data_IF_261782892542
#
_entry.id   IF_261782892542
#
_cell.length_a   1.000
_cell.length_b   1.000
_cell.length_c   1.000
_cell.angle_alpha   90.00
_cell.angle_beta   90.00
_cell.angle_gamma   90.00
#
_symmetry.space_group_name_H-M   'P 1'
#
loop_
_entity.id
_entity.type
_entity.pdbx_description
1 polymer ?
#
# COMPACT_ATOMS: atom_id res chain seq x y z
N UNK A 1 -6.00 -6.35 -23.39
CA UNK A 1 -6.30 -4.98 -22.50
C UNK A 1 -6.91 -4.08 -23.19
N UNK A 2 -6.67 -4.09 -24.44
CA UNK A 2 -7.36 -2.42 -25.46
C UNK A 2 -8.37 -2.52 -25.79
N UNK A 3 -8.72 -4.22 -26.12
CA UNK A 3 -10.05 -4.69 -26.69
C UNK A 3 -11.03 -4.29 -25.37
N UNK A 4 -10.71 -4.66 -24.08
CA UNK A 4 -11.60 -4.34 -23.23
C UNK A 4 -12.06 -2.92 -22.62
N UNK A 5 -11.41 -1.83 -23.37
CA UNK A 5 -11.18 -0.39 -23.15
C UNK A 5 -11.91 -0.18 -24.02
N UNK A 6 -12.64 -1.07 -25.03
CA UNK A 6 -13.37 -0.25 -26.68
C UNK A 6 -12.76 0.11 -27.85
N UNK A 7 -11.50 -0.18 -27.55
CA UNK A 7 -10.52 0.24 -28.72
C UNK A 7 -10.55 -1.16 -29.92
N UNK A 8 -10.69 -0.84 -31.30
CA UNK A 8 -10.69 -2.18 -32.24
C UNK A 8 -9.76 -2.40 -32.60
N UNK A 9 -8.84 -3.22 -31.80
CA UNK A 9 -7.21 -3.66 -32.06
C UNK A 9 -7.19 -4.60 -33.80
N UNK A 10 -8.35 -4.64 -34.28
CA UNK A 10 -8.27 -5.05 -35.92
C UNK A 10 -9.09 -4.12 -37.01
N UNK A 11 -8.82 -3.11 -36.30
CA UNK A 11 -8.64 -1.46 -37.49
C UNK A 11 -7.41 -1.36 -37.06
N UNK A 12 -7.04 -0.61 -38.41
CA UNK A 12 -5.06 -0.58 -38.24
C UNK A 12 -5.46 1.22 -38.61
N UNK A 13 -6.74 1.68 -38.44
CA UNK A 13 -6.93 3.46 -38.98
C UNK A 13 -7.37 3.84 -37.29
N UNK A 14 -7.45 3.36 -36.25
CA UNK A 14 -8.19 3.32 -35.09
C UNK A 14 -6.31 2.55 -34.10
N UNK A 15 -6.01 1.22 -34.40
CA UNK A 15 -5.01 0.81 -33.69
C UNK A 15 -3.77 0.35 -34.83
N UNK A 16 -3.02 1.42 -35.04
CA UNK A 16 -2.11 1.02 -35.63
C UNK A 16 -0.98 0.00 -35.59
N UNK A 17 -0.66 -0.95 -35.93
CA UNK A 17 0.25 -1.76 -35.77
C UNK A 17 2.03 -0.60 -36.09
N UNK A 18 2.78 -1.05 -35.47
CA UNK A 18 4.36 -0.83 -36.18
C UNK A 18 4.41 0.63 -36.77
N UNK A 19 3.94 1.77 -36.16
CA UNK A 19 3.60 3.16 -36.51
C UNK A 19 4.83 3.76 -37.01
N UNK A 20 4.73 3.89 -37.66
CA UNK A 20 5.85 5.21 -38.07
C UNK A 20 5.65 6.95 -37.77
N UNK A 21 6.01 7.64 -37.22
CA UNK A 21 6.09 8.77 -37.45
C UNK A 21 6.89 9.27 -38.61
N UNK A 22 6.08 10.51 -39.49
CA UNK A 22 6.78 10.79 -40.59
C UNK A 22 8.19 11.65 -40.20
N UNK A 23 8.43 12.34 -38.86
CA UNK A 23 9.60 13.20 -39.02
C UNK A 23 10.50 13.05 -37.48
N UNK A 24 11.94 12.81 -38.72
CA UNK A 24 12.86 13.23 -37.60
C UNK A 24 13.67 11.74 -36.55
N UNK A 25 12.84 10.63 -36.91
CA UNK A 25 13.47 9.26 -36.66
C UNK A 25 14.47 8.86 -37.22
N UNK A 26 15.12 8.03 -36.90
CA UNK A 26 16.19 7.08 -37.60
C UNK A 26 15.80 6.26 -38.62
N UNK A 27 15.89 6.25 -40.16
CA UNK A 27 15.05 5.34 -40.94
C UNK A 27 15.01 3.78 -40.47
N UNK A 28 13.52 3.30 -40.10
CA UNK A 28 13.20 2.11 -40.26
C UNK A 28 12.78 1.78 -38.53
N UNK A 29 13.48 2.81 -37.87
CA UNK A 29 12.53 2.52 -36.10
C UNK A 29 10.53 2.97 -36.17
N UNK A 30 10.12 2.20 -35.26
CA UNK A 30 8.68 2.63 -35.47
C UNK A 30 8.30 1.75 -33.98
N UNK A 31 7.59 2.48 -33.16
CA UNK A 31 6.82 1.92 -32.02
C UNK A 31 5.44 0.55 -32.77
N UNK A 32 5.87 -0.26 -31.64
CA UNK A 32 4.97 -1.27 -32.05
C UNK A 32 3.21 -1.21 -32.06
N UNK A 33 2.68 0.10 -31.59
CA UNK A 33 1.35 0.50 -31.52
C UNK A 33 0.89 1.84 -31.41
N UNK A 34 0.02 2.24 -32.08
CA UNK A 34 -0.53 3.60 -32.26
C UNK A 34 -2.56 3.40 -32.25
N UNK A 35 -2.83 4.31 -30.94
CA UNK A 35 -3.91 4.59 -31.02
C UNK A 35 -4.26 5.54 -31.58
N UNK A 36 -5.05 6.21 -32.85
CA UNK A 36 -5.13 7.17 -33.48
C UNK A 36 -6.72 7.93 -33.49
N UNK A 37 -6.49 8.77 -33.34
CA UNK A 37 -7.88 9.08 -33.61
C UNK A 37 -7.56 10.46 -34.52
N UNK A 38 -8.72 10.54 -35.54
CA UNK A 38 -8.73 10.95 -36.92
C UNK A 38 -6.99 11.44 -37.42
N UNK A 39 -6.67 10.09 -37.64
CA UNK A 39 -5.06 9.52 -38.51
C UNK A 39 -4.33 10.18 -37.26
N UNK A 40 -4.66 11.10 -36.38
CA UNK A 40 -3.28 11.70 -35.33
C UNK A 40 -3.25 10.56 -34.06
N UNK A 41 -2.09 10.12 -34.36
CA UNK A 41 -1.57 9.16 -32.76
C UNK A 41 -1.99 10.51 -31.59
N UNK A 42 -3.07 9.65 -30.40
CA UNK A 42 -3.46 9.84 -28.97
C UNK A 42 -2.75 9.44 -27.97
N UNK A 43 -2.28 7.92 -28.42
CA UNK A 43 -1.63 7.39 -27.30
C UNK A 43 -0.56 6.48 -28.05
N UNK A 44 0.82 6.27 -27.97
CA UNK A 44 1.70 5.55 -27.96
C UNK A 44 1.84 4.52 -27.25
N UNK A 45 2.34 2.91 -27.57
CA UNK A 45 2.36 1.90 -26.91
C UNK A 45 3.59 0.89 -27.28
N UNK A 46 4.59 0.25 -26.38
CA UNK A 46 5.73 -0.01 -26.46
C UNK A 46 5.47 -1.64 -25.86
N UNK A 47 5.65 -2.82 -26.21
CA UNK A 47 5.17 -4.02 -25.93
C UNK A 47 6.52 -4.63 -25.79
N UNK A 48 7.01 -5.30 -24.79
CA UNK A 48 8.14 -6.05 -24.37
C UNK A 48 7.38 -7.16 -23.93
N UNK A 49 8.47 -8.64 -24.42
CA UNK A 49 8.46 -9.58 -23.89
C UNK A 49 7.98 -9.57 -22.43
N UNK A 50 6.88 -11.02 -21.61
CA UNK A 50 6.41 -11.01 -20.24
C UNK A 50 7.69 -11.34 -19.59
N UNK A 51 8.57 -11.62 -19.68
CA UNK A 51 9.97 -11.81 -19.27
C UNK A 51 10.83 -10.68 -19.05
N UNK A 52 11.12 -9.24 -19.48
CA UNK A 52 11.34 -8.19 -19.78
C UNK A 52 10.66 -7.58 -18.26
N UNK A 53 11.66 -7.23 -17.78
CA UNK A 53 11.81 -5.67 -16.71
C UNK A 53 11.73 -4.80 -17.44
N UNK A 54 10.91 -3.79 -17.22
CA UNK A 54 10.15 -2.73 -18.01
C UNK A 54 11.19 -1.68 -17.63
N UNK A 55 12.45 -1.72 -16.47
CA UNK A 55 13.26 -0.51 -16.03
C UNK A 55 14.51 -0.62 -17.49
N UNK A 56 14.46 0.78 -18.03
CA UNK A 56 15.25 1.11 -19.10
C UNK A 56 14.53 0.63 -20.32
N UNK A 57 13.51 0.12 -21.04
CA UNK A 57 13.05 0.16 -21.98
C UNK A 57 12.36 1.33 -22.69
N UNK A 58 12.16 2.64 -22.27
CA UNK A 58 11.12 3.17 -22.47
C UNK A 58 11.94 4.45 -23.90
N UNK A 59 13.23 4.16 -23.61
CA UNK A 59 13.95 5.06 -25.20
C UNK A 59 13.40 5.27 -26.12
N UNK A 60 12.88 4.07 -26.55
CA UNK A 60 12.02 4.07 -28.18
C UNK A 60 10.86 5.17 -28.05
N UNK A 61 10.05 4.70 -26.78
CA UNK A 61 8.72 5.14 -26.67
C UNK A 61 8.74 6.90 -26.46
N UNK A 62 10.12 7.76 -25.38
CA UNK A 62 9.99 8.78 -25.24
C UNK A 62 10.83 8.84 -26.88
N UNK A 63 11.47 8.80 -27.67
CA UNK A 63 12.16 9.18 -29.10
C UNK A 63 10.10 9.73 -29.50
N UNK A 64 9.74 8.53 -29.81
CA UNK A 64 8.70 8.86 -30.66
C UNK A 64 7.76 9.70 -30.26
N UNK A 65 7.11 10.22 -28.70
CA UNK A 65 6.01 10.68 -28.09
C UNK A 65 6.59 12.27 -28.68
N UNK A 66 7.93 12.41 -28.14
CA UNK A 66 8.54 13.91 -28.81
C UNK A 66 8.48 13.94 -30.36
N UNK A 67 8.43 13.18 -31.03
CA UNK A 67 7.71 13.64 -32.52
C UNK A 67 6.36 13.90 -33.08
N UNK A 68 5.49 13.30 -32.23
CA UNK A 68 4.45 12.75 -32.42
C UNK A 68 3.61 14.04 -32.19
N UNK A 69 1.76 14.28 -32.01
CA UNK A 69 1.12 14.21 -31.34
C UNK A 69 0.42 13.96 -30.00
N UNK A 70 0.92 12.57 -30.02
CA UNK A 70 0.86 11.60 -28.50
C UNK A 70 0.78 12.34 -27.52
N UNK A 71 -0.01 12.23 -26.84
CA UNK A 71 -0.19 12.82 -25.14
C UNK A 71 0.08 12.14 -24.39
N UNK A 72 0.25 10.91 -24.96
CA UNK A 72 0.05 9.38 -23.51
C UNK A 72 1.08 8.87 -24.17
N UNK A 73 1.91 8.01 -23.47
CA UNK A 73 2.47 6.62 -24.14
C UNK A 73 2.20 5.47 -22.94
N UNK A 74 2.11 4.35 -23.48
CA UNK A 74 2.05 3.18 -22.53
C UNK A 74 3.12 2.50 -22.82
N UNK A 75 4.03 2.08 -22.25
CA UNK A 75 4.98 0.75 -22.32
C UNK A 75 4.27 -0.30 -21.52
N UNK A 76 4.73 -1.90 -22.24
CA UNK A 76 3.60 -2.20 -21.46
C UNK A 76 4.56 -4.17 -21.63
N UNK A 77 4.79 -5.07 -20.47
CA UNK A 77 5.48 -6.62 -20.80
C UNK A 77 3.98 -7.68 -20.70
N UNK A 78 3.09 -7.33 -20.75
CA UNK A 78 1.31 -7.52 -20.88
C UNK A 78 0.98 -7.89 -19.52
N UNK A 79 2.07 -7.67 -18.75
CA UNK A 79 1.30 -8.55 -17.13
C UNK A 79 1.28 -6.86 -16.43
N UNK A 80 2.36 -6.17 -16.91
CA UNK A 80 2.92 -4.58 -16.28
C UNK A 80 2.33 -4.04 -17.59
N UNK A 81 1.81 -2.71 -16.72
CA UNK A 81 1.57 -1.38 -18.00
C UNK A 81 2.08 -0.35 -16.66
N UNK A 82 2.94 0.49 -17.84
CA UNK A 82 3.21 1.64 -17.42
C UNK A 82 2.90 3.01 -17.70
N UNK A 83 2.38 3.78 -17.55
CA UNK A 83 1.44 5.14 -18.39
C UNK A 83 2.32 6.76 -18.07
N UNK A 84 3.07 7.01 -19.12
CA UNK A 84 3.47 8.19 -19.24
C UNK A 84 3.00 9.15 -20.06
N UNK A 85 3.07 10.55 -19.66
CA UNK A 85 2.91 12.23 -20.03
C UNK A 85 3.77 12.81 -20.17
N UNK A 86 3.22 14.09 -20.38
CA UNK A 86 4.33 14.97 -20.59
C UNK A 86 4.15 16.65 -19.43
N UNK A 87 4.03 16.08 -18.28
CA UNK A 87 3.86 16.89 -17.34
C UNK A 87 5.10 18.15 -16.87
N UNK A 88 5.98 17.88 -16.55
CA UNK A 88 7.20 18.70 -16.69
C UNK A 88 7.53 19.78 -17.43
N UNK A 89 7.38 18.92 -19.22
CA UNK A 89 7.97 20.13 -20.33
C UNK A 89 6.99 19.53 -21.29
N UNK A 90 6.26 20.11 -22.21
CA UNK A 90 5.50 20.37 -23.30
C UNK A 90 6.32 19.17 -24.07
N UNK A 91 5.90 18.31 -25.02
CA UNK A 91 5.89 17.42 -25.69
C UNK A 91 7.04 16.68 -25.93
N UNK A 92 7.38 16.54 -24.63
CA UNK A 92 8.59 15.52 -23.99
C UNK A 92 8.07 14.55 -22.60
N UNK A 93 8.27 13.29 -23.31
CA UNK A 93 7.60 12.37 -22.21
C UNK A 93 7.90 12.50 -20.95
N UNK A 94 7.99 12.56 -19.89
CA UNK A 94 8.44 12.39 -18.51
C UNK A 94 9.47 10.90 -17.84
N UNK A 95 9.99 10.74 -17.51
CA UNK A 95 10.88 9.82 -16.82
C UNK A 95 10.05 8.70 -16.59
N UNK A 96 9.39 9.14 -15.13
CA UNK A 96 8.59 8.32 -14.26
C UNK A 96 6.90 8.23 -14.99
N UNK A 97 6.66 7.49 -14.91
CA UNK A 97 4.82 7.00 -14.86
C UNK A 97 4.27 8.05 -13.90
N UNK A 98 3.39 8.24 -14.33
CA UNK A 98 2.12 9.01 -13.29
C UNK A 98 1.44 7.73 -13.20
N UNK A 99 1.06 6.41 -13.46
CA UNK A 99 0.43 5.86 -13.59
C UNK A 99 1.08 4.23 -14.00
N UNK A 100 0.71 3.23 -12.59
CA UNK A 100 1.08 1.93 -13.45
C UNK A 100 0.42 0.63 -12.34
N UNK A 101 0.52 -0.46 -13.20
CA UNK A 101 -0.72 -1.58 -12.68
C UNK A 101 -0.24 -3.03 -13.03
N UNK A 102 -0.35 -3.82 -11.93
CA UNK A 102 0.45 -5.10 -12.22
C UNK A 102 -1.12 -6.17 -12.94
N UNK A 103 -1.03 -6.67 -13.81
CA UNK A 103 -2.23 -6.86 -14.21
C UNK A 103 -3.20 -8.23 -13.49
N UNK A 104 -2.60 -8.64 -13.04
CA UNK A 104 -2.72 -10.13 -11.70
C UNK A 104 -2.80 -9.42 -10.74
N UNK A 105 -2.46 -8.41 -10.22
CA UNK A 105 -2.95 -7.56 -9.17
C UNK A 105 -3.24 -6.36 -8.84
N UNK A 106 -4.27 -6.11 -9.61
CA UNK A 106 -4.72 -5.47 -9.50
C UNK A 106 -5.48 -4.97 -8.51
N UNK A 107 -5.69 -3.54 -7.90
CA UNK A 107 -6.39 -2.94 -7.22
C UNK A 107 -7.80 -2.56 -7.67
N UNK A 108 -8.80 -2.27 -7.02
CA UNK A 108 -10.12 -1.27 -6.80
C UNK A 108 -9.72 -0.22 -7.24
N UNK A 109 -8.83 0.52 -6.85
CA UNK A 109 -8.72 2.27 -6.89
C UNK A 109 -7.75 2.27 -8.34
N UNK A 110 -7.27 1.75 -8.97
CA UNK A 110 -6.80 1.02 -10.07
C UNK A 110 -7.74 1.30 -11.27
N UNK A 111 -8.40 0.27 -10.80
CA UNK A 111 -9.66 0.06 -12.15
C UNK A 111 -10.34 1.32 -12.36
N UNK A 112 -11.04 2.58 -11.57
CA UNK A 112 -11.40 3.73 -11.87
C UNK A 112 -10.22 4.55 -12.76
N UNK A 113 -8.77 4.50 -12.59
CA UNK A 113 -7.71 5.09 -13.18
C UNK A 113 -8.07 4.85 -14.38
N UNK A 114 -8.05 3.56 -14.90
CA UNK A 114 -8.19 2.54 -16.18
C UNK A 114 -9.03 3.15 -16.78
N UNK A 115 -10.26 3.01 -16.49
CA UNK A 115 -11.60 3.27 -17.27
C UNK A 115 -11.48 4.94 -17.69
N UNK A 116 -10.89 5.45 -17.43
CA UNK A 116 -10.55 7.06 -17.92
C UNK A 116 -9.80 6.46 -18.96
N UNK A 117 -8.86 5.91 -19.92
CA UNK A 117 -8.46 5.78 -20.82
C UNK A 117 -9.80 4.39 -21.63
N UNK A 118 -10.68 4.06 -21.10
CA UNK A 118 -11.78 3.67 -22.50
C UNK A 118 -12.31 4.88 -23.01
N UNK A 119 -12.40 4.11 -24.51
CA UNK A 119 -12.82 4.80 -26.11
C UNK A 119 -13.75 5.96 -25.55
N UNK A 120 -14.98 5.48 -24.92
CA UNK A 120 -16.06 6.62 -24.76
C UNK A 120 -15.77 7.55 -23.92
N UNK A 121 -14.62 7.29 -22.63
CA UNK A 121 -14.35 8.07 -21.39
C UNK A 121 -13.32 9.02 -21.92
N UNK A 122 -12.51 8.52 -23.22
CA UNK A 122 -11.43 9.73 -23.26
C UNK A 122 -11.27 11.07 -23.63
N UNK A 123 -10.53 11.30 -22.39
CA UNK A 123 -10.51 12.78 -22.19
C UNK A 123 -8.88 13.37 -22.18
N UNK A 124 -8.22 14.30 -23.21
CA UNK A 124 -7.00 14.17 -22.43
C UNK A 124 -6.83 15.30 -21.68
N UNK A 125 -7.43 16.05 -21.68
CA UNK A 125 -7.16 17.16 -20.69
C UNK A 125 -7.88 16.90 -19.25
N UNK A 126 -9.37 16.14 -18.94
CA UNK A 126 -8.89 15.23 -17.74
C UNK A 126 -7.69 14.70 -17.11
N UNK A 127 -7.25 13.64 -18.42
CA UNK A 127 -6.95 12.49 -18.07
C UNK A 127 -5.46 13.30 -17.46
N UNK A 128 -4.55 14.15 -18.18
CA UNK A 128 -3.90 15.09 -18.10
C UNK A 128 -3.70 15.54 -16.38
N UNK A 129 -4.84 16.11 -15.89
CA UNK A 129 -5.04 16.74 -14.72
C UNK A 129 -5.16 15.88 -13.47
N UNK A 130 -5.33 14.51 -13.90
CA UNK A 130 -5.60 13.29 -12.81
C UNK A 130 -4.01 12.87 -12.85
N UNK A 131 -3.47 12.34 -13.86
CA UNK A 131 -1.88 12.34 -14.00
C UNK A 131 -0.91 12.86 -13.19
N UNK A 132 -1.07 14.15 -13.22
CA UNK A 132 -0.60 15.44 -12.32
C UNK A 132 -0.80 14.60 -11.07
N UNK A 133 -2.13 14.83 -10.47
CA UNK A 133 -2.12 14.47 -9.36
C UNK A 133 -1.82 13.30 -8.63
N UNK A 134 -2.04 12.25 -9.55
CA UNK A 134 -1.67 10.98 -9.21
C UNK A 134 -0.06 10.59 -9.19
N UNK A 135 0.89 11.41 -9.93
CA UNK A 135 2.23 11.88 -10.13
C UNK A 135 3.10 11.88 -8.67
N UNK A 136 2.17 13.38 -8.06
CA UNK A 136 2.58 13.74 -7.01
C UNK A 136 2.06 12.82 -5.30
N UNK A 137 0.93 12.22 -5.95
CA UNK A 137 0.01 11.46 -4.71
C UNK A 137 1.23 10.31 -4.96
N UNK A 138 2.02 9.79 -6.01
CA UNK A 138 2.82 8.64 -5.78
C UNK A 138 4.14 9.37 -5.02
N UNK A 139 4.51 10.39 -5.66
CA UNK A 139 5.70 10.87 -4.72
C UNK A 139 5.55 10.98 -3.62
N UNK A 140 4.34 11.75 -3.01
CA UNK A 140 4.40 11.96 -0.98
C UNK A 140 4.28 10.68 -0.82
N UNK A 141 3.75 9.43 -1.45
CA UNK A 141 3.90 8.28 -0.66
C UNK A 141 4.99 7.82 -0.87
N UNK A 142 6.37 7.36 -1.45
CA UNK A 142 6.97 6.93 -1.81
C UNK A 142 8.27 7.35 -0.51
N UNK A 143 8.24 9.24 -0.64
CA UNK A 143 8.81 9.94 0.22
C UNK A 143 8.51 9.47 1.92
N UNK A 144 7.02 9.39 2.09
CA UNK A 144 6.20 9.10 3.09
C UNK A 144 7.07 7.55 3.66
N UNK A 145 6.81 6.47 2.85
CA UNK A 145 6.96 5.32 3.17
C UNK A 145 8.55 5.36 3.32
N UNK A 146 9.66 5.68 2.72
CA UNK A 146 11.04 6.00 3.00
C UNK A 146 11.25 6.72 4.93
N UNK A 147 10.59 7.85 4.82
CA UNK A 147 11.05 8.82 6.10
C UNK A 147 9.95 7.97 7.62
N UNK A 148 8.90 6.66 7.70
CA UNK A 148 8.00 5.77 8.15
C UNK A 148 9.48 4.60 8.01
N UNK A 149 10.10 3.84 7.51
CA UNK A 149 10.88 3.06 7.74
C UNK A 149 12.47 3.46 7.94
N UNK A 150 13.13 4.58 7.49
CA UNK A 150 14.13 4.98 7.99
C UNK A 150 14.25 6.65 7.84
N UNK A 151 13.75 7.32 9.13
CA UNK A 151 13.44 9.15 8.82
C UNK A 151 15.27 9.42 9.09
N UNK A 152 14.83 10.63 7.65
CA UNK A 152 16.05 11.36 7.02
C UNK A 152 16.44 12.26 8.09
N UNK A 153 17.52 12.69 8.40
CA UNK A 153 17.99 14.04 9.94
C UNK A 153 17.40 15.20 9.00
N UNK A 154 16.79 15.47 8.15
CA UNK A 154 16.05 16.62 8.09
C UNK A 154 14.81 16.39 7.77
N UNK A 155 14.15 15.07 7.97
CA UNK A 155 12.56 14.96 8.02
C UNK A 155 12.47 14.91 10.09
N UNK A 156 13.41 14.38 10.86
CA UNK A 156 13.70 14.54 11.98
C UNK A 156 13.40 15.61 12.78
N UNK A 157 14.65 16.52 12.07
CA UNK A 157 14.69 17.89 12.38
C UNK A 157 13.82 18.50 12.08
N UNK A 158 12.88 18.73 11.04
CA UNK A 158 11.13 19.13 10.69
C UNK A 158 10.89 18.94 11.90
N UNK A 159 10.08 17.72 12.08
CA UNK A 159 9.26 17.16 13.01
C UNK A 159 9.95 17.73 14.52
N UNK A 160 11.06 17.45 14.89
CA UNK A 160 11.69 18.49 16.25
C UNK A 160 11.59 19.95 16.29
N UNK A 161 11.31 20.54 15.31
CA UNK A 161 11.15 21.95 14.91
C UNK A 161 9.76 21.85 15.67
N UNK A 162 8.95 21.19 15.93
CA UNK A 162 7.61 21.34 16.18
C UNK A 162 7.13 20.50 17.95
N UNK A 163 8.34 19.92 18.02
CA UNK A 163 8.04 19.24 19.72
C UNK A 163 8.91 19.57 20.08
N UNK A 164 10.09 19.94 20.05
CA UNK A 164 11.30 20.38 20.99
C UNK A 164 11.86 22.07 21.20
N UNK A 165 11.61 22.94 22.19
CA UNK A 165 12.51 23.67 21.78
C UNK A 165 13.78 24.83 22.35
N UNK A 166 14.48 22.80 22.39
CA UNK A 166 16.22 23.46 22.48
C UNK A 166 16.68 23.54 20.92
N UNK A 167 18.33 23.61 21.04
CA UNK A 167 18.92 23.55 19.68
C UNK A 167 18.89 22.15 19.16
N UNK A 168 18.76 21.74 17.90
CA UNK A 168 18.52 20.79 17.50
C UNK A 168 20.08 20.45 16.69
N UNK A 169 21.05 19.84 17.61
CA UNK A 169 22.39 19.63 16.93
C UNK A 169 22.21 18.02 16.68
N UNK A 170 23.15 17.18 16.08
CA UNK A 170 23.62 15.80 15.48
C UNK A 170 23.37 15.15 16.57
N UNK A 171 23.40 15.45 17.88
CA UNK A 171 23.48 14.40 18.76
C UNK A 171 21.94 14.45 19.37
N UNK A 172 21.11 15.76 19.50
CA UNK A 172 19.82 15.96 19.56
C UNK A 172 19.16 14.82 18.72
N UNK A 173 19.35 15.19 17.56
CA UNK A 173 18.84 14.75 16.18
C UNK A 173 18.86 12.97 16.23
N UNK A 174 20.25 12.40 16.62
CA UNK A 174 20.03 10.90 16.40
C UNK A 174 19.67 10.52 17.65
N UNK A 175 19.70 10.46 18.67
CA UNK A 175 18.53 10.32 20.00
C UNK A 175 16.73 10.07 19.83
N UNK A 176 16.96 11.39 19.01
CA UNK A 176 15.47 11.67 18.18
C UNK A 176 14.97 10.55 17.64
N UNK A 177 15.87 10.41 16.40
CA UNK A 177 15.42 9.49 15.38
C UNK A 177 14.94 8.02 15.74
N UNK A 178 15.10 7.50 16.62
CA UNK A 178 14.36 6.23 16.98
C UNK A 178 12.98 6.10 17.55
N UNK A 179 13.18 7.66 17.95
CA UNK A 179 11.22 8.05 18.97
C UNK A 179 10.63 8.60 17.91
N UNK A 180 10.94 9.30 16.23
CA UNK A 180 10.26 9.51 15.24
C UNK A 180 10.13 8.17 15.12
N UNK A 181 10.60 7.28 14.70
CA UNK A 181 10.18 5.77 13.91
C UNK A 181 9.18 5.17 14.24
N UNK A 182 9.72 5.35 16.05
CA UNK A 182 8.65 4.69 16.55
C UNK A 182 7.24 5.12 16.69
N UNK A 183 6.92 6.31 16.95
CA UNK A 183 6.12 7.45 16.65
C UNK A 183 5.39 6.87 15.50
N UNK A 184 5.48 7.14 14.29
CA UNK A 184 5.15 7.30 13.17
C UNK A 184 4.56 5.78 13.10
N UNK A 185 5.41 4.52 13.58
CA UNK A 185 4.41 2.82 13.63
C UNK A 185 3.51 3.38 14.78
N UNK A 186 3.41 3.59 15.90
CA UNK A 186 2.25 3.35 16.39
C UNK A 186 1.10 4.61 16.09
N UNK A 187 1.50 5.60 15.62
CA UNK A 187 0.23 6.58 14.78
C UNK A 187 -0.20 5.51 13.58
N UNK A 188 0.62 4.77 12.61
CA UNK A 188 0.04 4.04 11.69
C UNK A 188 -0.73 2.76 12.48
N UNK A 189 -0.47 1.90 13.10
CA UNK A 189 -1.14 0.89 13.62
C UNK A 189 -2.24 1.61 14.42
N UNK A 190 -2.25 2.52 15.10
CA UNK A 190 -3.26 3.00 15.69
C UNK A 190 -4.68 3.35 14.68
N UNK A 191 -4.01 3.89 13.36
CA UNK A 191 -5.15 4.34 12.33
C UNK A 191 -5.77 2.95 11.68
N UNK A 192 -4.46 2.36 11.78
CA UNK A 192 -5.55 0.72 11.22
C UNK A 192 -6.22 0.13 11.84
N UNK A 193 -6.26 0.30 13.57
CA UNK A 193 -6.89 -0.31 14.62
C UNK A 193 -7.98 0.39 14.40
N UNK A 194 -8.49 1.70 14.40
CA UNK A 194 -9.39 2.74 14.29
C UNK A 194 -9.99 2.40 13.31
N UNK A 195 -9.72 2.37 12.11
CA UNK A 195 -10.42 1.90 10.88
C UNK A 195 -11.10 0.49 10.88
N UNK A 196 -10.32 -0.17 11.42
CA UNK A 196 -10.97 -2.28 11.48
C UNK A 196 -11.74 -1.93 12.81
N UNK A 197 -11.79 -1.17 13.96
CA UNK A 197 -13.00 -0.98 14.91
C UNK A 197 -13.86 -0.44 14.11
N UNK A 198 -13.91 0.86 13.25
CA UNK A 198 -14.95 1.60 12.44
C UNK A 198 -15.74 0.32 11.96
N UNK A 199 -15.20 -0.44 10.84
CA UNK A 199 -15.69 -1.10 10.17
C UNK A 199 -16.09 -2.30 10.31
N UNK A 200 -16.16 -3.07 11.80
CA UNK A 200 -16.33 -3.69 12.31
C UNK A 200 -17.73 -3.50 13.15
N UNK A 201 -17.76 -2.49 13.69
CA UNK A 201 -19.27 -1.47 14.70
C UNK A 201 -19.93 -0.84 13.46
N UNK A 202 -19.68 -0.98 12.11
CA UNK A 202 -20.91 -0.91 11.24
C UNK A 202 -22.19 -1.60 11.17
N UNK A 203 -21.92 -2.89 11.30
CA UNK A 203 -22.81 -4.03 11.43
C UNK A 203 -23.75 -3.87 12.81
N UNK A 204 -23.23 -3.17 13.59
CA UNK A 204 -24.25 -2.87 15.08
C UNK A 204 -24.01 -1.27 15.51
N UNK A 205 -25.70 -1.07 15.57
CA UNK A 205 -26.45 0.12 15.44
C UNK A 205 -25.89 0.66 16.92
N UNK A 206 -25.34 1.64 17.16
CA UNK A 206 -25.23 2.64 18.36
C UNK A 206 -26.07 2.57 19.87
N UNK A 207 -25.21 2.58 20.48
CA UNK A 207 -25.54 3.37 21.90
C UNK A 207 -24.12 4.15 22.55
N UNK A 208 -24.48 5.38 22.58
CA UNK A 208 -22.93 5.84 23.55
C UNK A 208 -22.79 5.78 25.13
N UNK A 209 -21.53 5.34 25.28
CA UNK A 209 -21.44 5.28 26.41
C UNK A 209 -20.10 5.66 26.97
N UNK A 210 -19.86 6.81 28.04
CA UNK A 210 -18.29 7.47 28.31
C UNK A 210 -17.69 6.35 28.89
N UNK A 211 -16.17 7.21 28.73
CA UNK A 211 -15.28 6.46 29.04
C UNK A 211 -14.48 7.03 30.44
N UNK A 212 -14.57 5.84 31.43
CA UNK A 212 -13.37 6.34 32.34
C UNK A 212 -12.14 6.41 32.25
N UNK A 213 -11.29 7.09 32.58
CA UNK A 213 -9.98 7.42 32.83
C UNK A 213 -9.68 6.28 33.94
N UNK A 214 -8.26 5.58 33.97
CA UNK A 214 -7.98 4.74 34.68
C UNK A 214 -6.09 5.02 34.40
N UNK A 215 -5.75 5.78 35.39
CA UNK A 215 -4.21 6.07 35.62
C UNK A 215 -2.90 5.07 35.29
N UNK A 216 -2.01 5.66 34.53
CA UNK A 216 -0.76 4.53 34.28
C UNK A 216 -0.26 4.49 35.21
N UNK A 217 0.28 3.22 35.41
CA UNK A 217 1.27 3.24 36.23
C UNK A 217 2.66 3.14 35.78
N UNK A 218 3.49 4.09 35.29
CA UNK A 218 5.06 4.08 34.91
C UNK A 218 6.00 3.08 35.14
N UNK A 219 6.31 1.75 34.71
CA UNK A 219 7.19 1.05 34.66
C UNK A 219 8.37 1.30 33.94
N UNK A 220 9.45 1.49 34.10
CA UNK A 220 10.54 1.66 32.83
C UNK A 220 10.43 0.65 31.28
N UNK A 221 9.43 1.32 30.19
CA UNK A 221 9.33 0.01 28.82
C UNK A 221 11.30 0.43 28.01
N UNK A 222 11.70 -0.17 28.18
CA UNK A 222 12.92 -0.65 27.08
C UNK A 222 12.36 -1.20 25.86
N UNK A 223 12.58 -0.29 25.34
CA UNK A 223 12.32 -0.71 23.66
C UNK A 223 12.10 -1.99 23.24
N UNK A 224 10.45 -2.08 23.36
CA UNK A 224 9.67 -3.12 22.83
C UNK A 224 9.06 -3.10 21.40
N UNK A 225 9.38 -3.13 20.08
CA UNK A 225 9.20 -2.85 18.79
C UNK A 225 8.21 -3.95 18.06
N UNK A 226 6.52 -3.69 18.63
CA UNK A 226 6.08 -4.48 17.91
C UNK A 226 5.74 -4.35 15.91
N UNK A 227 5.99 -6.06 15.72
CA UNK A 227 6.53 -6.30 14.57
C UNK A 227 4.73 -6.46 13.71
N UNK A 228 5.17 -6.04 12.45
CA UNK A 228 4.03 -6.15 11.39
C UNK A 228 2.86 -7.80 11.49
N UNK A 229 4.24 -8.94 11.33
CA UNK A 229 3.56 -9.90 11.77
C UNK A 229 2.44 -10.20 13.37
N UNK A 230 2.93 -9.57 14.12
CA UNK A 230 2.33 -9.72 15.44
C UNK A 230 0.74 -8.56 14.90
N UNK A 231 0.65 -7.61 14.40
CA UNK A 231 -0.11 -7.04 14.25
C UNK A 231 -1.09 -7.54 13.46
N UNK A 232 -0.53 -8.29 12.51
CA UNK A 232 -1.48 -9.45 11.28
C UNK A 232 -2.21 -10.38 12.60
N UNK A 233 -1.66 -10.56 13.43
CA UNK A 233 -2.01 -11.84 14.10
C UNK A 233 -2.96 -11.22 14.92
N UNK A 234 -3.01 -10.34 15.41
CA UNK A 234 -3.86 -9.45 16.35
C UNK A 234 -5.50 -8.88 15.19
N UNK A 235 -5.01 -8.66 14.14
CA UNK A 235 -6.20 -8.24 13.33
C UNK A 235 -6.82 -9.86 12.91
N UNK A 236 -6.25 -10.80 12.89
CA UNK A 236 -6.67 -11.87 12.43
C UNK A 236 -7.40 -13.03 13.23
N UNK A 237 -6.95 -12.32 14.68
CA UNK A 237 -7.34 -12.76 15.83
C UNK A 237 -8.73 -11.91 16.13
N UNK A 238 -8.97 -10.93 15.66
CA UNK A 238 -10.21 -10.49 16.03
C UNK A 238 -11.46 -10.50 14.78
N UNK A 239 -10.47 -11.00 13.66
CA UNK A 239 -11.70 -11.47 12.81
C UNK A 239 -12.23 -12.56 12.79
N UNK A 240 -11.16 -13.40 13.18
CA UNK A 240 -11.74 -14.64 14.16
C UNK A 240 -12.62 -14.86 15.36
N UNK A 241 -12.76 -13.83 15.99
CA UNK A 241 -13.41 -13.96 17.34
C UNK A 241 -14.61 -12.76 17.07
N UNK A 242 -15.07 -12.05 16.04
CA UNK A 242 -15.98 -11.26 15.49
C UNK A 242 -17.44 -11.42 16.15
N UNK A 243 -17.74 -12.87 15.86
CA UNK A 243 -19.19 -13.50 15.81
C UNK A 243 -19.05 -14.45 17.79
N UNK A 244 -17.96 -14.19 17.74
CA UNK A 244 -18.19 -14.32 19.57
C UNK A 244 -17.99 -13.67 20.46
N UNK A 245 -17.56 -12.76 20.40
CA UNK A 245 -17.34 -11.52 21.26
C UNK A 245 -16.77 -9.98 20.99
N UNK A 246 -17.53 -9.03 21.59
CA UNK A 246 -17.30 -7.81 21.03
C UNK A 246 -15.86 -7.38 20.98
N UNK A 247 -15.53 -6.90 19.04
CA UNK A 247 -14.00 -6.68 19.29
C UNK A 247 -13.63 -5.69 19.37
N UNK A 248 -14.16 -4.37 20.79
CA UNK A 248 -13.98 -3.99 21.18
C UNK A 248 -13.36 -3.88 22.27
N UNK A 249 -13.89 -5.35 22.90
CA UNK A 249 -13.05 -5.80 24.22
C UNK A 249 -11.53 -6.48 23.88
N UNK A 250 -11.27 -6.61 22.84
CA UNK A 250 -10.44 -7.08 22.34
C UNK A 250 -8.77 -6.19 22.34
N UNK A 251 -7.69 -6.86 22.94
CA UNK A 251 -6.75 -5.72 23.14
C UNK A 251 -5.19 -6.32 23.04
N UNK A 252 -4.53 -6.10 22.44
CA UNK A 252 -2.95 -6.40 22.45
C UNK A 252 -2.16 -5.94 23.24
N UNK A 253 -0.72 -6.69 24.54
CA UNK A 253 0.36 -6.31 24.74
C UNK A 253 1.30 -7.12 24.26
N UNK A 254 2.30 -6.03 24.00
CA UNK A 254 3.24 -6.10 23.33
C UNK A 254 4.48 -6.51 24.73
N UNK A 255 5.15 -7.59 24.75
CA UNK A 255 6.32 -7.60 25.26
C UNK A 255 7.86 -7.98 25.13
N UNK A 256 8.99 -8.08 25.51
CA UNK A 256 10.30 -8.33 24.66
C UNK A 256 10.49 -9.50 24.33
N UNK A 257 9.38 -10.84 24.74
CA UNK A 257 9.49 -12.42 24.76
C UNK A 257 8.10 -12.93 23.93
N UNK A 258 7.30 -12.32 23.97
CA UNK A 258 5.48 -12.50 23.63
C UNK A 258 4.92 -11.60 23.21
N UNK A 259 4.11 -11.64 22.17
CA UNK A 259 3.22 -11.01 22.06
C UNK A 259 1.73 -11.68 22.80
N UNK A 260 0.85 -10.49 23.28
CA UNK A 260 -0.25 -11.31 24.19
C UNK A 260 -1.65 -10.44 23.48
N UNK A 261 -2.40 -11.52 23.09
CA UNK A 261 -4.03 -11.02 22.93
C UNK A 261 -4.92 -11.15 24.04
N UNK A 262 -5.88 -9.96 24.79
CA UNK A 262 -6.24 -9.96 25.84
C UNK A 262 -7.51 -9.49 25.60
N UNK A 263 -8.56 -10.01 26.56
CA UNK A 263 -9.96 -9.70 26.68
C UNK A 263 -9.88 -8.19 27.62
N UNK A 264 -10.74 -7.42 27.68
CA UNK A 264 -11.05 -6.54 28.61
C UNK A 264 -9.40 -5.32 28.89
N UNK A 265 -8.33 -5.61 28.27
CA UNK A 265 -7.90 -4.67 28.81
C UNK A 265 -6.53 -5.38 29.60
N UNK A 266 -7.45 -6.50 29.97
CA UNK A 266 -6.56 -7.65 31.61
C UNK A 266 -5.88 -8.33 31.27
N UNK A 267 -4.22 -8.28 31.35
CA UNK A 267 -3.39 -9.18 31.18
C UNK A 267 -3.63 -10.40 31.99
N UNK A 268 -5.37 -10.76 32.71
CA UNK A 268 -5.16 -11.78 33.53
C UNK A 268 -6.28 -12.87 32.45
N UNK A 269 -6.79 -12.11 31.67
CA UNK A 269 -7.91 -12.58 30.44
C UNK A 269 -6.99 -12.35 28.88
N UNK A 270 -5.93 -13.24 29.20
CA UNK A 270 -5.21 -13.41 28.23
C UNK A 270 -6.06 -14.83 27.23
N UNK A 271 -5.88 -14.11 25.91
CA UNK A 271 -6.38 -15.77 24.67
C UNK A 271 -5.26 -16.20 24.40
N UNK A 272 -4.56 -15.31 23.88
CA UNK A 272 -3.03 -16.14 23.34
C UNK A 272 -1.97 -15.33 23.21
N UNK A 273 -0.86 -15.78 23.66
CA UNK A 273 0.43 -15.37 23.30
C UNK A 273 0.95 -16.12 21.65
N UNK A 274 1.67 -15.20 21.20
CA UNK A 274 2.36 -15.10 19.83
C UNK A 274 3.82 -15.57 20.14
N UNK A 275 5.04 -15.64 20.12
CA UNK A 275 5.93 -16.03 20.16
C UNK A 275 6.71 -16.31 18.34
N UNK A 276 7.22 -14.97 18.31
CA UNK A 276 7.86 -15.41 16.40
C UNK A 276 9.46 -15.01 16.99
N UNK A 277 10.08 -15.88 16.50
CA UNK A 277 11.80 -16.17 16.35
C UNK A 277 12.28 -16.09 15.05
N UNK A 278 13.92 -16.37 14.83
CA UNK A 278 14.41 -16.60 13.63
C UNK A 278 14.23 -18.56 12.97
N UNK A 279 13.72 -18.79 14.27
CA UNK A 279 14.00 -20.17 14.00
C UNK A 279 12.19 -21.00 13.74
N UNK A 280 11.25 -20.51 14.54
CA UNK A 280 10.02 -21.07 13.96
C UNK A 280 8.87 -19.97 14.69
N UNK A 281 7.33 -20.06 14.17
CA UNK A 281 6.66 -18.69 14.70
C UNK A 281 5.43 -19.73 15.35
N UNK A 282 5.16 -19.96 16.54
CA UNK A 282 3.92 -19.79 17.25
C UNK A 282 3.41 -19.54 18.11
N UNK A 283 2.13 -20.01 18.20
CA UNK A 283 0.97 -19.58 19.84
C UNK A 283 0.69 -20.43 21.09
N UNK A 284 0.72 -19.45 21.89
CA UNK A 284 0.26 -20.90 23.13
C UNK A 284 -0.81 -20.52 23.46
N UNK A 285 -2.07 -20.93 23.68
CA UNK A 285 -3.35 -20.68 23.77
C UNK A 285 -3.67 -20.96 25.67
N UNK A 286 -4.85 -19.78 26.27
CA UNK A 286 -4.83 -19.98 27.35
C UNK A 286 -6.15 -20.60 28.14
N UNK A 287 -5.73 -22.21 27.23
CA UNK A 287 -6.81 -23.65 27.96
C UNK A 287 -5.86 -24.02 29.17
N UNK A 288 -6.57 -25.07 29.41
CA UNK A 288 -6.02 -25.92 30.87
C UNK A 288 -4.80 -26.48 30.87
N UNK A 289 -4.20 -26.77 29.46
CA UNK A 289 -3.21 -27.43 29.41
C UNK A 289 -2.22 -26.72 28.15
N UNK A 290 -2.75 -25.46 28.54
CA UNK A 290 -1.31 -24.58 27.60
C UNK A 290 -1.05 -24.67 26.19
N UNK A 291 -1.99 -25.29 25.40
CA UNK A 291 -1.52 -26.25 24.49
C UNK A 291 -0.90 -24.94 23.40
N UNK A 292 0.18 -25.42 23.10
CA UNK A 292 1.23 -24.83 21.86
C UNK A 292 1.00 -25.23 20.71
N UNK A 293 1.06 -24.24 19.68
CA UNK A 293 0.75 -24.48 18.29
C UNK A 293 1.89 -23.88 17.08
N UNK A 294 2.66 -24.52 16.57
CA UNK A 294 3.26 -24.49 15.18
C UNK A 294 2.46 -23.78 14.09
N UNK A 295 3.01 -22.77 13.42
CA UNK A 295 2.46 -22.22 12.06
C UNK A 295 3.25 -21.72 11.69
N UNK A 296 3.23 -21.65 10.01
CA UNK A 296 3.79 -21.29 8.95
C UNK A 296 4.12 -19.96 8.77
N UNK A 297 2.42 -19.45 8.87
CA UNK A 297 1.79 -18.31 8.58
C UNK A 297 1.06 -17.81 9.97
N UNK A 298 1.09 -16.32 10.53
CA UNK A 298 0.29 -15.76 11.46
C UNK A 298 -1.45 -15.77 10.83
N UNK A 299 -1.52 -16.04 9.70
CA UNK A 299 -3.21 -16.09 9.15
C UNK A 299 -3.48 -17.72 9.81
N UNK A 300 -2.50 -18.49 9.70
CA UNK A 300 -3.00 -19.95 10.16
C UNK A 300 -3.80 -20.02 11.42
N UNK A 301 -3.66 -18.95 12.31
CA UNK A 301 -4.83 -19.22 13.85
C UNK A 301 -5.94 -18.89 13.06
N UNK A 302 -6.20 -18.82 11.98
CA UNK A 302 -7.51 -19.07 11.28
C UNK A 302 -8.10 -21.05 11.56
N UNK A 303 -7.35 -21.22 11.48
CA UNK A 303 -7.30 -22.73 11.50
C UNK A 303 -7.67 -23.22 12.47
N UNK A 304 -7.12 -22.33 13.81
CA UNK A 304 -7.36 -22.89 15.32
C UNK A 304 -8.38 -22.50 15.88
N UNK A 305 -9.46 -21.84 15.43
CA UNK A 305 -11.01 -21.65 15.82
C UNK A 305 -11.59 -21.88 16.86
N UNK A 306 -11.66 -23.76 16.68
CA UNK A 306 -12.21 -24.70 17.65
C UNK A 306 -11.18 -24.58 18.90
N UNK A 307 -10.02 -24.43 19.25
CA UNK A 307 -9.35 -24.06 20.11
C UNK A 307 -9.46 -22.49 20.92
N UNK A 308 -9.56 -21.71 20.43
CA UNK A 308 -9.13 -20.38 20.55
C UNK A 308 -10.96 -20.24 21.26
N UNK A 309 -11.81 -19.80 20.92
CA UNK A 309 -13.35 -19.57 20.98
C UNK A 309 -13.83 -20.21 22.24
N UNK A 310 -13.40 -21.41 22.57
CA UNK A 310 -13.75 -21.69 24.17
C UNK A 310 -13.07 -21.27 25.32
N UNK A 311 -12.05 -20.53 24.76
CA UNK A 311 -11.32 -19.65 25.58
C UNK A 311 -11.49 -18.12 26.10
N UNK A 312 -12.22 -17.61 24.94
CA UNK A 312 -12.53 -16.29 24.99
C UNK A 312 -14.28 -16.53 25.61
N UNK A 313 -15.31 -17.67 25.15
CA UNK A 313 -16.06 -17.93 25.60
C UNK A 313 -16.20 -18.17 27.25
N UNK A 314 -15.46 -18.19 27.74
CA UNK A 314 -14.85 -18.00 29.82
C UNK A 314 -15.00 -16.93 29.86
N UNK A 315 -15.05 -15.50 29.31
CA UNK A 315 -14.75 -14.34 29.94
C UNK A 315 -16.07 -13.44 29.25
N UNK A 316 -16.97 -14.06 28.57
CA UNK A 316 -18.45 -13.68 28.56
C UNK A 316 -18.91 -13.32 29.59
#
# INVERSE_FOLDING_TARGET
FFQLLGYDVFNPLEFSPEYIADVGIKKGEKVDYAILNNNNPIILIEAKSIKSDLKNHDSQLFRYFGTTTAKFGILTNGNEYRFYTDLEEPNKMDKTPFFSFVLTEIKDVQISEIFKFQKENFDVENISKAASDLKYLNFVKEFLTKEVNDPSEEFVKFILGEIYDGIKTKVIIDKFTPVVKRGFRQFIADQVNSKLNAALNTSVSVEELEVPQVEANAEEEEDIITTEAEIEAFTTTKLLLKDTIDTSRIFYRDNKSYFNIIIDNSIRKWVLRLYINNARTYFVINDEEKTTIEIVDVIDIFNHADKIIPVVERYL
#
